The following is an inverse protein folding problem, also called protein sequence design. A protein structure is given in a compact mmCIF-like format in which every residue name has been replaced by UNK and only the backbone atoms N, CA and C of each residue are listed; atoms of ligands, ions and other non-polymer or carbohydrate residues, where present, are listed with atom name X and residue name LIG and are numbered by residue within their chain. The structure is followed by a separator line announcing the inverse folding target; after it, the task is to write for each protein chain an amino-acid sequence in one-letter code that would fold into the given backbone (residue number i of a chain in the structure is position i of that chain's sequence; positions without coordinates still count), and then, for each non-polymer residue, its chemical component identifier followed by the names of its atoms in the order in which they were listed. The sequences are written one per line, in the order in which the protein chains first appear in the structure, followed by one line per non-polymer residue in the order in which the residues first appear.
data_IF_603391905748
#
_entry.id   IF_603391905748
#
_cell.length_a   1.000
_cell.length_b   1.000
_cell.length_c   1.000
_cell.angle_alpha   90.00
_cell.angle_beta   90.00
_cell.angle_gamma   90.00
#
_symmetry.space_group_name_H-M   'P 1'
#
loop_
_entity.id
_entity.type
_entity.pdbx_description
1 polymer ?
#
# COMPACT_ATOMS: atom_id res chain seq x y z
N UNK A 1 9.95 -0.26 -4.14
CA UNK A 1 9.51 -1.32 -2.89
C UNK A 1 8.16 -1.36 -2.88
N UNK A 2 7.94 -3.08 -3.41
CA UNK A 2 6.54 -3.57 -2.70
C UNK A 2 6.18 -3.61 -1.91
N UNK A 3 4.85 -3.02 -0.66
CA UNK A 3 4.14 -2.82 0.18
C UNK A 3 3.19 -3.64 -0.13
N UNK A 4 2.50 -4.27 1.10
CA UNK A 4 1.23 -4.55 1.35
C UNK A 4 0.17 -4.32 2.53
N UNK A 5 -1.18 -4.31 2.77
CA UNK A 5 -1.61 -4.37 3.56
C UNK A 5 -2.88 -4.44 4.08
N UNK A 6 -3.73 -5.31 4.66
CA UNK A 6 -4.69 -5.47 4.95
C UNK A 6 -5.59 -4.22 4.21
N UNK A 7 -6.82 -4.39 3.66
CA UNK A 7 -7.71 -3.63 2.81
C UNK A 7 -8.66 -3.07 4.03
N UNK A 8 -8.93 -3.83 5.44
CA UNK A 8 -9.56 -2.78 6.52
C UNK A 8 -8.56 -2.42 6.55
N UNK A 9 -7.15 -2.23 7.14
CA UNK A 9 -6.11 -1.46 7.44
C UNK A 9 -6.23 -0.27 7.25
N UNK A 10 -6.79 0.95 7.45
CA UNK A 10 -6.80 2.14 6.62
C UNK A 10 -5.52 2.67 7.00
N UNK A 11 -5.11 2.98 8.42
CA UNK A 11 -3.79 3.49 9.27
C UNK A 11 -2.61 3.33 8.23
N UNK A 12 -2.75 1.58 7.98
CA UNK A 12 -1.35 1.35 7.42
C UNK A 12 -1.73 2.19 5.88
N UNK A 13 -3.05 1.99 5.07
CA UNK A 13 -2.86 2.97 3.59
C UNK A 13 -2.47 4.11 4.04
N UNK A 14 -2.62 4.67 4.73
CA UNK A 14 -3.05 6.11 5.46
C UNK A 14 -1.13 6.66 5.00
N UNK A 15 -0.64 5.34 5.97
CA UNK A 15 1.27 6.01 6.00
C UNK A 15 1.88 5.34 4.64
N UNK A 16 1.02 4.51 4.17
CA UNK A 16 1.73 4.30 2.38
C UNK A 16 1.80 5.20 1.52
N UNK A 17 0.20 5.93 1.81
CA UNK A 17 0.17 6.73 0.76
C UNK A 17 0.50 8.14 1.17
N UNK A 18 0.73 8.16 2.02
CA UNK A 18 2.01 9.45 2.54
C UNK A 18 2.92 9.72 2.40
N UNK A 19 3.82 8.36 2.04
CA UNK A 19 5.31 7.89 1.23
C UNK A 19 5.38 7.87 0.00
N UNK A 20 4.01 8.28 -0.95
CA UNK A 20 4.16 8.32 -2.02
C UNK A 20 3.92 7.31 -2.54
N UNK A 21 3.13 5.99 -1.83
CA UNK A 21 2.69 4.48 -2.24
C UNK A 21 1.94 4.99 -3.30
N UNK A 22 1.71 3.91 -4.18
CA UNK A 22 0.38 3.46 -5.25
C UNK A 22 0.55 2.50 -5.35
N UNK A 23 -1.13 2.24 -5.37
CA UNK A 23 -1.76 1.35 -5.43
C UNK A 23 -1.62 0.59 -6.95
N UNK A 24 -1.01 -0.51 -6.35
CA UNK A 24 -0.71 -1.68 -7.56
C UNK A 24 -1.70 -2.28 -8.10
N UNK A 25 -2.89 -2.99 -7.09
CA UNK A 25 -3.49 -4.10 -7.40
C UNK A 25 -4.33 -4.77 -5.97
N UNK A 26 -5.12 -5.46 -6.23
CA UNK A 26 -5.78 -5.69 -4.64
C UNK A 26 -5.77 -7.58 -4.80
N UNK A 27 -5.57 -8.22 -4.12
CA UNK A 27 -5.41 -9.47 -4.16
C UNK A 27 -5.91 -9.82 -2.76
N UNK A 28 -6.54 -10.86 -2.97
CA UNK A 28 -7.01 -12.10 -1.55
C UNK A 28 -7.21 -11.08 -0.09
N UNK A 29 -7.65 -9.90 -0.56
CA UNK A 29 -8.02 -9.03 0.72
C UNK A 29 -7.01 -8.02 1.21
N UNK A 30 -6.30 -8.09 0.30
CA UNK A 30 -4.51 -7.24 0.99
C UNK A 30 -4.76 -6.51 -0.81
N UNK A 31 -4.51 -4.75 -0.06
CA UNK A 31 -3.57 -3.74 -0.83
C UNK A 31 -2.14 -3.64 -1.43
N UNK A 32 -1.81 -3.88 -2.91
CA UNK A 32 -0.52 -3.82 -3.00
C UNK A 32 -0.01 -2.48 -3.45
N UNK A 33 1.09 -1.77 -2.64
CA UNK A 33 1.20 -0.95 -3.05
C UNK A 33 2.61 -0.31 -3.69
N UNK A 34 3.41 0.42 -4.92
CA UNK A 34 4.86 0.42 -4.62
C UNK A 34 4.89 1.72 -4.31
N UNK A 35 6.24 2.04 -3.62
CA UNK A 35 6.63 2.95 -3.04
C UNK A 35 8.30 3.51 -3.73
N UNK A 36 8.04 4.08 -4.41
CA UNK A 36 9.48 4.56 -4.91
C UNK A 36 10.67 5.20 -4.05
N UNK A 37 11.20 4.61 -3.42
CA UNK A 37 12.29 5.19 -2.39
C UNK A 37 13.64 5.36 -3.18
N UNK A 38 14.25 6.56 -3.50
CA UNK A 38 15.46 7.24 -3.78
C UNK A 38 16.91 6.90 -2.65
#
# INVERSE_FOLDING_TARGET
VLVTCDCDNAASRSVILANGGALEDIRGGKERYWIDID
#
